data_IF_291569088679
#
_entry.id   IF_291569088679
#
_cell.length_a   1.000
_cell.length_b   1.000
_cell.length_c   1.000
_cell.angle_alpha   90.00
_cell.angle_beta   90.00
_cell.angle_gamma   90.00
#
_symmetry.space_group_name_H-M   'P 1'
#
loop_
_entity.id
_entity.type
_entity.pdbx_description
1 polymer ?
#
# COMPACT_ATOMS: atom_id res chain seq x y z
N UNK A 1 12.87 40.41 -16.46
CA UNK A 1 14.70 39.98 -16.33
C UNK A 1 13.97 37.90 -15.53
N UNK A 2 14.27 37.33 -16.58
CA UNK A 2 13.56 35.86 -16.10
C UNK A 2 14.58 35.18 -15.71
N UNK A 3 14.67 34.97 -14.31
CA UNK A 3 15.59 34.13 -13.49
C UNK A 3 14.95 32.48 -13.57
N UNK A 4 15.73 31.87 -15.03
CA UNK A 4 16.12 30.50 -15.61
C UNK A 4 17.14 30.06 -14.37
N UNK A 5 16.60 29.36 -12.81
CA UNK A 5 17.43 28.24 -12.66
C UNK A 5 18.26 27.64 -13.02
N UNK A 6 19.59 27.79 -12.87
CA UNK A 6 20.17 27.26 -13.87
C UNK A 6 20.41 25.61 -12.75
N UNK A 7 20.36 24.69 -13.01
CA UNK A 7 20.03 23.14 -12.47
C UNK A 7 21.46 22.85 -12.12
N UNK A 8 22.17 23.10 -11.39
CA UNK A 8 23.37 22.85 -10.38
C UNK A 8 23.91 21.22 -10.08
N UNK A 9 24.87 21.03 -10.24
CA UNK A 9 25.62 20.20 -9.73
C UNK A 9 25.22 19.54 -8.05
N UNK A 10 24.94 20.92 -7.12
CA UNK A 10 24.43 20.89 -5.69
C UNK A 10 22.69 20.32 -5.86
N UNK A 11 21.76 20.66 -6.90
CA UNK A 11 20.45 20.49 -6.99
C UNK A 11 20.73 18.89 -7.22
N UNK A 12 21.31 18.22 -8.02
CA UNK A 12 21.52 16.50 -7.88
C UNK A 12 21.79 16.23 -6.62
N UNK A 13 23.22 16.53 -5.99
CA UNK A 13 23.40 15.79 -5.01
C UNK A 13 22.55 15.87 -3.49
N UNK A 14 22.04 17.02 -3.75
CA UNK A 14 20.43 17.34 -2.32
C UNK A 14 19.20 16.33 -3.41
N UNK A 15 19.06 15.96 -3.88
CA UNK A 15 17.65 15.31 -4.89
C UNK A 15 18.13 13.83 -4.44
N UNK A 16 19.60 13.33 -4.94
CA UNK A 16 19.89 12.42 -4.62
C UNK A 16 20.52 11.51 -2.91
N UNK A 17 20.50 12.67 -2.60
CA UNK A 17 20.00 12.39 -1.09
C UNK A 17 18.55 12.31 -0.22
N UNK A 18 18.03 12.98 -0.64
CA UNK A 18 16.51 12.96 -0.46
C UNK A 18 16.04 11.19 -0.95
N UNK A 19 16.35 11.20 -2.28
CA UNK A 19 15.85 9.72 -2.79
C UNK A 19 15.96 8.43 -1.84
N UNK A 20 17.91 8.57 -1.40
CA UNK A 20 17.99 7.23 -0.53
C UNK A 20 17.20 7.61 0.85
N UNK A 21 16.99 8.63 1.27
CA UNK A 21 16.08 8.87 2.40
C UNK A 21 14.64 8.34 2.14
N UNK A 22 14.25 8.57 0.84
CA UNK A 22 12.59 7.53 0.46
C UNK A 22 13.01 6.27 0.67
N UNK A 23 14.28 5.70 -0.32
CA UNK A 23 14.71 3.84 -0.53
C UNK A 23 14.68 3.73 1.52
N UNK A 24 15.64 4.28 2.35
CA UNK A 24 15.60 3.88 3.35
C UNK A 24 14.72 3.60 4.36
N UNK A 25 13.11 4.35 4.12
CA UNK A 25 12.78 5.09 5.05
C UNK A 25 11.41 3.52 5.12
N UNK A 26 11.14 3.31 6.29
CA UNK A 26 10.26 2.08 6.11
C UNK A 26 8.54 2.73 6.05
N UNK A 27 8.93 3.63 5.57
CA UNK A 27 7.37 4.14 4.98
C UNK A 27 6.59 2.89 4.09
N UNK A 28 5.02 3.29 4.07
CA UNK A 28 4.31 2.30 3.25
C UNK A 28 4.77 2.59 1.78
N UNK A 29 4.48 1.63 1.11
CA UNK A 29 5.14 1.21 -0.79
C UNK A 29 4.35 2.70 -1.38
N UNK A 30 3.07 2.93 -1.26
CA UNK A 30 2.74 4.12 -1.88
C UNK A 30 3.11 5.30 -1.25
N UNK A 31 3.31 5.69 -0.21
CA UNK A 31 4.05 6.77 0.35
C UNK A 31 5.21 7.31 -0.70
N UNK A 32 6.31 5.89 -0.84
CA UNK A 32 7.44 6.29 -1.00
C UNK A 32 7.19 6.61 -2.63
N UNK A 33 6.18 6.21 -3.03
CA UNK A 33 6.28 6.73 -4.83
C UNK A 33 5.41 7.98 -5.26
N UNK A 34 4.84 8.58 -3.57
CA UNK A 34 4.34 9.70 -3.84
C UNK A 34 5.57 10.71 -3.43
N UNK A 35 6.16 10.59 -2.46
CA UNK A 35 7.45 11.41 -2.41
C UNK A 35 8.42 11.17 -3.52
N UNK A 36 8.94 10.07 -4.23
CA UNK A 36 9.35 10.35 -5.54
C UNK A 36 8.57 11.51 -6.30
N UNK A 37 7.22 11.23 -6.33
CA UNK A 37 6.51 12.54 -7.02
C UNK A 37 6.59 13.94 -6.87
N UNK A 38 7.38 13.93 -5.60
CA UNK A 38 7.09 15.43 -4.88
C UNK A 38 8.52 15.65 -5.11
N UNK A 39 9.27 14.85 -5.92
CA UNK A 39 10.81 15.85 -6.24
C UNK A 39 10.81 16.03 -7.82
N UNK A 40 10.04 15.89 -8.12
CA UNK A 40 9.46 17.01 -9.49
C UNK A 40 9.74 18.54 -9.27
N UNK A 41 10.51 18.41 -10.13
CA UNK A 41 11.16 19.97 -11.03
C UNK A 41 9.85 21.42 -10.65
N UNK A 42 8.77 20.62 -11.18
CA UNK A 42 7.27 21.52 -11.37
C UNK A 42 6.46 21.27 -10.14
N UNK A 43 6.72 20.05 -9.11
CA UNK A 43 6.12 19.65 -8.23
C UNK A 43 4.78 20.48 -7.76
N UNK A 44 3.59 20.71 -7.70
CA UNK A 44 2.39 21.45 -7.13
C UNK A 44 1.57 20.78 -6.02
N UNK A 45 1.46 20.35 -4.50
CA UNK A 45 0.68 19.90 -4.12
C UNK A 45 -0.92 20.43 -4.01
N UNK A 46 -0.93 21.32 -4.53
CA UNK A 46 -2.08 21.84 -4.92
C UNK A 46 -2.96 21.73 -6.34
N UNK A 47 -1.83 21.36 -7.44
CA UNK A 47 -2.40 20.83 -8.43
C UNK A 47 -3.48 19.40 -9.42
N UNK A 48 -4.22 20.36 -9.89
CA UNK A 48 -5.49 18.89 -10.04
C UNK A 48 -4.73 17.66 -10.57
N UNK A 49 -3.56 18.07 -11.26
CA UNK A 49 -2.65 16.66 -11.96
C UNK A 49 -2.28 15.63 -10.44
N UNK A 50 -1.38 16.49 -9.45
CA UNK A 50 -1.20 15.87 -7.96
C UNK A 50 -2.50 14.90 -7.66
N UNK A 51 -3.43 15.00 -7.52
CA UNK A 51 -4.43 15.08 -6.77
C UNK A 51 -4.81 13.71 -7.66
N UNK A 52 -4.62 13.79 -8.79
CA UNK A 52 -5.38 12.94 -9.89
C UNK A 52 -4.16 11.49 -9.88
N UNK A 53 -2.91 12.28 -9.72
CA UNK A 53 -1.88 11.04 -9.58
C UNK A 53 -1.91 10.55 -8.30
N UNK A 54 -2.19 11.18 -7.17
CA UNK A 54 -2.33 10.16 -5.81
C UNK A 54 -3.27 9.54 -5.69
N UNK A 55 -4.65 9.94 -6.47
CA UNK A 55 -5.94 8.97 -6.40
C UNK A 55 -5.68 7.65 -7.59
N UNK A 56 -4.11 7.48 -8.14
CA UNK A 56 -4.61 6.92 -9.53
C UNK A 56 -3.31 5.87 -9.27
N UNK A 57 -2.00 6.33 -8.77
CA UNK A 57 -0.66 5.51 -8.60
C UNK A 57 -1.22 4.37 -8.08
N UNK A 58 -2.19 4.17 -6.89
CA UNK A 58 -2.63 3.27 -5.69
C UNK A 58 -3.17 2.21 -6.59
N UNK A 59 -4.34 2.28 -7.33
CA UNK A 59 -5.02 1.67 -8.22
C UNK A 59 -4.90 0.68 -9.17
N UNK A 60 -3.34 2.14 -9.76
CA UNK A 60 -2.07 1.07 -10.91
C UNK A 60 -1.18 -0.32 -10.36
N UNK A 61 -1.02 0.20 -9.22
CA UNK A 61 -0.25 -0.89 -8.48
C UNK A 61 -0.68 -1.81 -8.08
N UNK A 62 -1.84 -1.89 -7.65
CA UNK A 62 -2.77 -3.15 -6.81
C UNK A 62 -3.19 -3.72 -8.57
N UNK A 63 -3.66 -3.06 -9.04
CA UNK A 63 -3.55 -3.42 -10.74
C UNK A 63 -2.71 -4.53 -11.22
N UNK A 64 -1.22 -3.75 -11.15
CA UNK A 64 -0.23 -4.61 -11.77
C UNK A 64 -0.04 -5.72 -11.18
N UNK A 65 -0.52 -5.96 -10.14
CA UNK A 65 0.15 -7.09 -8.71
C UNK A 65 -0.65 -8.54 -9.02
N UNK A 66 -1.88 -7.78 -9.26
CA UNK A 66 -3.13 -9.06 -9.08
C UNK A 66 -4.07 -8.59 -9.67
N UNK A 67 -4.14 -7.77 -10.98
CA UNK A 67 -5.22 -7.93 -11.79
C UNK A 67 -7.03 -6.81 -11.14
N UNK A 68 -6.27 -6.52 -10.15
CA UNK A 68 -7.44 -5.87 -9.54
C UNK A 68 -7.35 -4.58 -9.20
N UNK A 69 -8.35 -3.42 -8.73
CA UNK A 69 -8.20 -2.10 -7.93
C UNK A 69 -8.52 -2.74 -6.56
N UNK A 70 -7.67 -1.51 -5.51
CA UNK A 70 -7.66 -1.91 -4.41
C UNK A 70 -9.36 -2.12 -3.90
N UNK A 71 -10.24 -1.69 -4.47
CA UNK A 71 -11.67 -2.03 -3.82
C UNK A 71 -12.31 -3.04 -4.33
N UNK A 72 -11.67 -3.50 -5.30
CA UNK A 72 -12.19 -4.96 -6.17
C UNK A 72 -11.52 -6.00 -5.14
N UNK A 73 -10.18 -6.16 -5.21
CA UNK A 73 -9.67 -6.62 -4.20
C UNK A 73 -10.59 -7.16 -2.97
N UNK A 74 -10.80 -5.85 -2.42
CA UNK A 74 -11.43 -6.21 -0.96
C UNK A 74 -12.44 -6.72 -1.50
N UNK A 75 -13.54 -6.61 -2.18
CA UNK A 75 -14.82 -7.05 -2.68
C UNK A 75 -14.76 -8.73 -2.90
N UNK A 76 -13.90 -8.51 -3.95
CA UNK A 76 -13.16 -9.97 -3.79
C UNK A 76 -13.10 -11.08 -2.57
N UNK A 77 -12.20 -10.57 -1.73
CA UNK A 77 -11.77 -11.50 -0.63
C UNK A 77 -11.90 -11.49 0.53
N UNK A 78 -12.83 -10.51 0.92
CA UNK A 78 -13.33 -10.04 2.11
C UNK A 78 -14.72 -11.24 2.31
N UNK A 79 -14.80 -12.25 2.94
CA UNK A 79 -15.63 -13.19 3.51
C UNK A 79 -15.66 -13.67 4.84
N UNK A 80 -17.18 -13.73 5.61
CA UNK A 80 -16.69 -13.80 6.86
C UNK A 80 -16.97 -15.59 7.35
N UNK A 81 -16.92 -16.47 5.99
CA UNK A 81 -16.95 -17.54 6.40
C UNK A 81 -15.26 -17.98 5.76
N UNK A 82 -14.22 -17.23 5.65
CA UNK A 82 -13.14 -18.01 5.53
C UNK A 82 -12.39 -17.31 6.57
N UNK A 83 -11.29 -18.39 7.46
CA UNK A 83 -9.90 -17.75 8.15
C UNK A 83 -9.44 -16.44 8.19
N UNK A 84 -9.60 -15.56 9.26
CA UNK A 84 -9.19 -14.43 9.48
C UNK A 84 -9.86 -13.19 8.51
N UNK A 85 -11.32 -13.70 8.04
CA UNK A 85 -12.22 -13.27 7.23
C UNK A 85 -11.59 -12.98 5.82
N UNK A 86 -10.60 -13.40 5.66
CA UNK A 86 -9.72 -13.65 4.43
C UNK A 86 -8.86 -12.25 4.45
N UNK A 87 -8.19 -12.16 5.10
CA UNK A 87 -7.00 -11.22 5.61
C UNK A 87 -5.68 -12.05 5.64
N UNK A 88 -4.89 -11.64 5.49
CA UNK A 88 -3.76 -11.94 5.37
C UNK A 88 -2.17 -11.40 6.25
N UNK A 89 -2.94 -10.18 7.00
CA UNK A 89 -2.84 -8.97 8.02
C UNK A 89 -3.27 -7.99 8.43
N UNK A 90 -3.53 -7.61 9.59
CA UNK A 90 -4.07 -6.58 10.16
C UNK A 90 -3.29 -6.03 11.72
N UNK A 91 -3.67 -5.00 11.76
CA UNK A 91 -3.28 -4.32 13.39
C UNK A 91 -2.69 -5.10 14.24
N UNK A 92 -3.07 -5.73 14.84
CA UNK A 92 -2.80 -6.95 16.12
C UNK A 92 -2.34 -8.42 15.30
N UNK A 93 -1.97 -8.60 13.86
CA UNK A 93 -1.77 -10.03 13.93
C UNK A 93 -0.43 -10.61 14.02
N UNK A 94 -0.48 -11.72 14.03
CA UNK A 94 -1.76 -12.70 13.75
C UNK A 94 -2.50 -13.13 15.03
N UNK A 95 -2.11 -13.02 16.31
CA UNK A 95 -2.82 -13.29 17.50
C UNK A 95 -3.98 -12.87 18.11
N UNK A 96 -4.34 -10.92 17.71
CA UNK A 96 -5.30 -10.47 18.06
C UNK A 96 -6.41 -10.48 17.24
N UNK A 97 -7.33 -9.59 17.64
CA UNK A 97 -8.48 -9.62 16.91
C UNK A 97 -8.55 -8.62 15.92
N UNK A 98 -9.29 -9.04 14.42
CA UNK A 98 -9.46 -8.52 13.66
C UNK A 98 -10.38 -7.53 14.30
N UNK A 99 -10.49 -5.80 14.14
CA UNK A 99 -11.15 -4.56 14.39
C UNK A 99 -11.57 -4.34 12.76
N UNK A 100 -13.06 -3.53 12.53
CA UNK A 100 -13.60 -3.01 11.74
C UNK A 100 -12.69 -2.13 10.81
N UNK A 101 -11.66 -0.78 11.41
CA UNK A 101 -10.92 -0.37 10.88
C UNK A 101 -9.63 -1.38 9.71
N UNK A 102 -9.75 -2.62 10.21
CA UNK A 102 -8.76 -3.59 9.34
C UNK A 102 -9.39 -3.72 7.97
N UNK A 103 -10.36 -3.99 8.06
CA UNK A 103 -11.24 -4.91 6.96
C UNK A 103 -11.62 -3.88 5.77
N UNK A 104 -11.35 -2.66 6.10
CA UNK A 104 -10.87 -1.58 4.63
C UNK A 104 -10.13 -1.23 3.77
N UNK A 105 -8.74 -2.16 4.80
CA UNK A 105 -7.38 -1.43 4.43
C UNK A 105 -6.96 -3.04 3.18
N UNK A 106 -6.44 -2.57 1.94
CA UNK A 106 -6.65 -3.18 0.99
C UNK A 106 -4.93 -4.18 0.80
N UNK A 107 -4.79 -3.37 1.70
CA UNK A 107 -3.17 -4.10 1.77
C UNK A 107 -3.13 -5.49 2.57
N UNK A 108 -4.56 -5.42 3.83
CA UNK A 108 -4.23 -6.47 4.40
C UNK A 108 -5.35 -7.51 4.05
N UNK A 109 -5.62 -7.61 2.53
CA UNK A 109 -5.90 -9.24 1.83
C UNK A 109 -4.98 -9.71 0.57
N UNK A 110 -3.65 -9.19 0.63
CA UNK A 110 -2.27 -9.41 0.13
C UNK A 110 -1.71 -10.48 0.45
N UNK A 111 -1.54 -11.54 -0.62
CA UNK A 111 -0.20 -12.52 -0.16
C UNK A 111 0.77 -12.09 -0.05
N UNK A 112 2.05 -12.82 0.44
CA UNK A 112 3.38 -12.68 0.70
C UNK A 112 3.81 -12.50 -0.41
N UNK A 113 3.89 -13.09 -1.36
CA UNK A 113 3.81 -12.92 -2.88
C UNK A 113 3.35 -12.02 -3.80
N UNK A 114 2.35 -10.95 -3.18
CA UNK A 114 1.80 -9.80 -4.10
C UNK A 114 2.71 -8.60 -3.16
N UNK A 115 2.58 -8.73 -2.12
CA UNK A 115 3.57 -7.94 -1.39
C UNK A 115 4.78 -7.91 -1.58
N UNK A 116 5.70 -9.11 -1.88
CA UNK A 116 7.04 -8.70 -2.49
C UNK A 116 7.26 -7.89 -3.46
N UNK A 117 5.92 -8.25 -4.33
CA UNK A 117 6.10 -7.82 -5.65
C UNK A 117 6.10 -6.64 -6.27
N UNK A 118 4.93 -5.95 -4.93
CA UNK A 118 4.43 -4.68 -4.85
C UNK A 118 5.93 -3.92 -4.87
N UNK A 119 6.63 -4.55 -3.53
CA UNK A 119 8.29 -4.43 -3.37
C UNK A 119 9.08 -3.96 -4.55
N UNK A 120 8.75 -5.02 -4.95
CA UNK A 120 10.36 -4.88 -6.45
C UNK A 120 9.20 -4.01 -7.63
N UNK A 121 8.39 -3.15 -7.27
CA UNK A 121 7.71 -2.36 -8.53
C UNK A 121 8.05 -1.32 -7.74
N UNK A 122 7.67 -0.87 -6.52
CA UNK A 122 8.64 0.47 -5.71
C UNK A 122 10.34 0.61 -5.53
N UNK A 123 10.60 -0.53 -5.84
CA UNK A 123 12.22 -0.73 -6.00
C UNK A 123 12.60 -0.05 -7.40
N UNK A 124 12.01 -0.30 -8.17
CA UNK A 124 11.90 -0.44 -9.60
C UNK A 124 11.97 1.19 -9.93
N UNK A 125 10.96 1.50 -9.30
CA UNK A 125 10.90 3.65 -9.72
C UNK A 125 11.68 4.00 -8.84
N UNK A 126 12.47 3.42 -7.79
CA UNK A 126 13.44 4.22 -6.63
C UNK A 126 14.67 3.95 -7.36
N UNK A 127 15.02 3.17 -8.18
CA UNK A 127 16.01 2.80 -8.87
C UNK A 127 16.31 3.55 -10.33
N UNK A 128 15.25 3.80 -10.47
CA UNK A 128 14.71 4.56 -12.03
C UNK A 128 15.22 6.31 -11.59
N UNK A 129 14.38 6.63 -10.24
CA UNK A 129 14.84 8.12 -9.80
C UNK A 129 16.16 8.21 -9.48
N UNK A 130 17.24 7.06 -8.83
CA UNK A 130 18.60 7.34 -8.65
C UNK A 130 19.17 7.79 -9.95
N UNK A 131 18.80 6.60 -10.85
CA UNK A 131 19.21 6.97 -12.66
C UNK A 131 19.37 7.85 -13.19
N UNK A 132 18.08 9.05 -13.06
CA UNK A 132 17.48 10.16 -13.77
C UNK A 132 18.63 11.12 -12.32
N UNK A 133 18.33 11.20 -11.46
CA UNK A 133 19.37 11.69 -10.73
C UNK A 133 21.14 12.12 -11.01
N UNK A 134 21.63 10.59 -10.79
CA UNK A 134 23.10 10.23 -11.52
C UNK A 134 22.90 10.74 -12.87
N UNK A 135 22.30 10.88 -13.76
CA UNK A 135 22.60 11.52 -15.08
C UNK A 135 22.07 13.13 -14.98
N UNK A 136 21.92 13.73 -14.04
CA UNK A 136 21.62 15.22 -13.89
C UNK A 136 20.19 15.55 -15.44
N UNK A 137 19.25 14.56 -15.18
CA UNK A 137 18.19 14.60 -15.69
C UNK A 137 17.16 15.11 -14.61
N UNK A 138 16.68 16.65 -14.80
CA UNK A 138 15.55 16.88 -14.22
C UNK A 138 14.01 15.96 -14.61
N UNK A 139 13.12 15.87 -13.28
CA UNK A 139 11.85 14.99 -13.68
C UNK A 139 10.98 16.20 -13.49
N UNK A 140 9.75 15.91 -14.71
CA UNK A 140 8.08 17.02 -14.20
C UNK A 140 7.67 15.39 -13.37
N UNK A 141 6.82 16.29 -13.17
CA UNK A 141 5.39 15.78 -12.65
C UNK A 141 4.61 14.12 -13.80
N UNK A 142 4.75 14.93 -14.91
CA UNK A 142 4.53 14.46 -16.24
C UNK A 142 5.31 13.12 -16.83
N UNK A 143 6.70 13.80 -16.03
CA UNK A 143 7.69 12.75 -16.72
C UNK A 143 7.49 11.20 -15.44
N UNK A 144 7.35 11.79 -14.31
CA UNK A 144 6.80 10.71 -13.31
C UNK A 144 5.93 9.67 -13.68
N UNK A 145 4.66 10.35 -13.88
CA UNK A 145 3.63 9.17 -14.61
C UNK A 145 4.03 8.91 -15.46
N UNK A 146 4.60 9.52 -16.29
CA UNK A 146 4.73 8.07 -17.72
C UNK A 146 5.97 7.07 -17.48
N UNK A 147 6.90 6.94 -16.50
CA UNK A 147 8.05 6.23 -16.43
C UNK A 147 7.25 5.31 -15.42
N UNK A 148 6.25 5.61 -14.43
CA UNK A 148 6.00 4.59 -13.73
C UNK A 148 4.74 3.75 -14.55
N UNK A 149 4.27 4.45 -15.38
CA UNK A 149 3.39 3.69 -16.66
C UNK A 149 4.50 2.89 -16.84
N UNK A 150 5.46 3.06 -17.40
CA UNK A 150 6.54 2.20 -18.58
C UNK A 150 6.78 0.94 -17.32
N UNK A 151 7.45 1.47 -16.30
CA UNK A 151 7.41 0.65 -15.07
C UNK A 151 6.70 -0.56 -15.19
N UNK A 152 5.62 -0.27 -14.92
CA UNK A 152 3.89 -1.25 -14.82
C UNK A 152 3.74 -1.51 -16.35
N UNK A 153 4.10 -1.43 -17.40
CA UNK A 153 3.81 -1.73 -18.34
C UNK A 153 4.95 -2.95 -18.93
N UNK A 154 6.52 -2.65 -18.33
CA UNK A 154 7.05 -3.87 -18.92
C UNK A 154 7.29 -4.89 -17.81
N UNK A 155 6.58 -5.26 -16.74
CA UNK A 155 6.21 -6.40 -16.07
C UNK A 155 5.60 -7.64 -16.99
N UNK A 156 4.92 -6.90 -18.08
CA UNK A 156 3.94 -8.10 -19.24
C UNK A 156 2.58 -7.76 -18.31
N UNK A 157 2.04 -7.22 -16.99
CA UNK A 157 0.67 -7.44 -16.81
C UNK A 157 0.38 -6.10 -17.07
N UNK A 158 -1.18 -6.42 -16.65
CA UNK A 158 -2.31 -5.62 -17.52
C UNK A 158 -2.32 -4.30 -16.83
N UNK A 159 -2.52 -3.32 -17.28
CA UNK A 159 -2.69 -1.85 -16.70
C UNK A 159 -4.00 -1.72 -16.78
N UNK A 160 -4.00 -0.71 -15.75
CA UNK A 160 -5.47 0.07 -15.00
C UNK A 160 -5.71 0.74 -16.10
N UNK A 161 -6.55 1.29 -17.56
CA UNK A 161 -6.81 1.91 -18.18
C UNK A 161 -8.06 2.97 -17.45
N UNK A 162 -8.66 2.59 -16.87
CA UNK A 162 -10.06 3.00 -15.92
C UNK A 162 -9.94 3.35 -14.85
N UNK A 163 -11.75 3.55 -14.37
CA UNK A 163 -11.14 3.88 -12.69
C UNK A 163 -11.57 2.04 -12.21
N UNK A 164 -11.37 1.22 -12.72
CA UNK A 164 -12.27 0.10 -12.19
C UNK A 164 -13.40 0.00 -11.88
N UNK A 165 -14.08 -1.02 -11.91
CA UNK A 165 -15.54 -1.54 -11.70
C UNK A 165 -16.26 -1.36 -9.88
N UNK A 166 -15.73 -1.31 -9.02
CA UNK A 166 -15.74 -1.13 -7.98
C UNK A 166 -15.78 0.26 -7.27
N UNK A 167 -16.41 0.82 -6.65
CA UNK A 167 -16.53 1.96 -5.21
C UNK A 167 -15.84 1.95 -4.18
N UNK A 168 -14.88 2.80 -3.73
CA UNK A 168 -14.62 2.71 -2.76
C UNK A 168 -15.33 2.36 -1.61
N UNK A 169 -15.97 3.27 -1.67
CA UNK A 169 -17.47 3.55 -0.43
C UNK A 169 -18.08 2.14 -0.37
N UNK A 170 -18.43 1.64 -1.63
CA UNK A 170 -18.86 0.16 -1.70
C UNK A 170 -17.97 -0.98 -1.10
N UNK A 171 -17.11 -1.09 -1.42
CA UNK A 171 -16.08 -2.36 -0.87
C UNK A 171 -15.75 -1.97 0.30
N UNK A 172 -16.17 -0.74 1.08
CA UNK A 172 -16.11 -0.73 2.93
C UNK A 172 -17.02 -0.99 3.60
N UNK A 173 -18.59 -0.63 2.69
CA UNK A 173 -19.78 -1.14 2.95
C UNK A 173 -19.48 -2.67 2.48
N UNK A 174 -19.32 -3.00 2.28
CA UNK A 174 -19.30 -4.87 1.75
C UNK A 174 -18.32 -5.39 2.93
N UNK A 175 -16.91 -4.82 3.24
CA UNK A 175 -16.01 -5.49 4.14
C UNK A 175 -16.41 -5.25 5.60
N UNK A 176 -17.26 -4.29 6.01
CA UNK A 176 -17.88 -4.02 7.07
C UNK A 176 -18.76 -4.83 7.24
N UNK A 177 -19.67 -5.48 6.65
CA UNK A 177 -21.05 -6.26 6.28
C UNK A 177 -20.47 -7.80 6.93
N UNK A 178 -19.29 -7.65 5.87
CA UNK A 178 -18.99 -9.43 6.11
C UNK A 178 -17.86 -9.62 7.65
N UNK A 179 -17.44 -8.03 8.39
CA UNK A 179 -17.04 -8.00 9.36
C UNK A 179 -18.00 -8.36 10.77
N UNK A 180 -19.51 -7.63 10.24
CA UNK A 180 -20.34 -8.30 11.45
C UNK A 180 -20.87 -9.87 11.47
N UNK A 181 -20.81 -10.22 10.66
CA UNK A 181 -20.69 -11.84 10.32
C UNK A 181 -19.65 -12.28 11.37
N UNK A 182 -18.49 -12.33 10.47
CA UNK A 182 -17.23 -12.47 11.03
C UNK A 182 -16.75 -12.52 12.33
N UNK A 183 -17.62 -11.11 12.83
CA UNK A 183 -17.53 -10.92 14.30
C UNK A 183 -17.90 -11.66 15.50
N UNK A 184 -18.86 -12.63 15.35
CA UNK A 184 -19.55 -13.77 16.60
C UNK A 184 -18.37 -14.91 16.16
N UNK A 185 -18.02 -15.18 14.81
CA UNK A 185 -16.99 -16.27 14.93
C UNK A 185 -15.45 -15.91 15.62
N UNK A 186 -15.56 -14.90 15.13
CA UNK A 186 -14.27 -14.39 16.20
C UNK A 186 -14.26 -14.42 17.33
N UNK A 187 -15.66 -13.65 18.19
CA UNK A 187 -15.84 -13.95 19.40
C UNK A 187 -15.95 -15.22 20.22
N UNK A 188 -16.31 -15.95 19.52
CA UNK A 188 -16.20 -17.43 20.10
C UNK A 188 -15.13 -18.38 19.61
N UNK A 189 -14.13 -18.08 18.56
CA UNK A 189 -12.95 -18.50 18.62
C UNK A 189 -11.81 -17.86 19.47
N UNK A 190 -11.93 -16.65 19.96
CA UNK A 190 -10.57 -15.57 20.21
C UNK A 190 -9.99 -16.18 21.61
N UNK A 191 -9.43 -16.65 21.72
CA UNK A 191 -8.61 -16.99 23.46
C UNK A 191 -7.69 -15.42 23.66
N UNK A 192 -8.15 -15.28 25.00
CA UNK A 192 -7.46 -13.79 25.21
C UNK A 192 -6.14 -14.18 26.02
N UNK A 193 -4.55 -13.70 26.42
CA UNK A 193 -3.86 -13.87 27.18
C UNK A 193 -4.63 -14.10 29.06
N UNK A 194 -5.50 -13.75 29.06
CA UNK A 194 -6.14 -13.87 30.32
C UNK A 194 -6.34 -15.43 30.06
N UNK A 195 -7.11 -15.98 29.39
CA UNK A 195 -7.45 -17.38 29.10
C UNK A 195 -6.66 -17.92 28.83
N UNK A 196 -5.62 -17.34 28.16
CA UNK A 196 -3.98 -18.76 28.12
C UNK A 196 -3.57 -18.87 29.08
N UNK A 197 -3.39 -18.03 30.31
CA UNK A 197 -2.93 -17.74 31.27
C UNK A 197 -3.64 -18.81 32.18
N UNK A 198 -4.91 -18.77 32.67
CA UNK A 198 -5.57 -19.23 33.32
C UNK A 198 -5.57 -20.86 32.82
N UNK A 199 -5.55 -21.13 31.64
CA UNK A 199 -5.51 -22.58 30.81
C UNK A 199 -3.53 -23.00 31.43
N UNK A 200 -2.83 -22.60 31.68
CA UNK A 200 -1.54 -22.76 31.62
C UNK A 200 -1.55 -23.11 32.88
N UNK A 201 -2.18 -22.89 33.92
CA UNK A 201 -1.71 -22.87 35.26
C UNK A 201 -2.23 -24.17 35.66
N UNK A 202 -1.39 -25.36 36.55
CA UNK A 202 -1.54 -26.56 36.73
C UNK A 202 -3.51 -26.07 37.80
N UNK A 203 -3.97 -27.03 37.71
CA UNK A 203 -5.31 -27.27 38.48
C UNK A 203 -4.86 -27.74 39.94
N UNK A 204 -5.04 -26.37 40.40
CA UNK A 204 -4.83 -26.57 42.15
C UNK A 204 -6.30 -27.47 42.57
N UNK A 205 -6.18 -29.16 42.74
CA UNK A 205 -7.08 -29.63 43.02
C UNK A 205 -6.88 -29.36 44.83
N UNK A 206 -7.28 -27.95 44.98
CA UNK A 206 -7.77 -27.58 46.75
C UNK A 206 -8.57 -28.76 47.33
N UNK A 207 -8.31 -30.24 46.83
CA UNK A 207 -8.41 -30.46 48.36
C UNK A 207 -8.01 -30.03 49.80
N UNK A 208 -9.15 -29.16 50.30
CA UNK A 208 -9.53 -29.54 51.32
C UNK A 208 -10.82 -28.89 52.15
#
# INVERSE_FOLDING_TARGET
MENGSFIGEDYFEHLLAEIREIRLSERRFYQKLTDIYATAVDYNKDAPTTRLFYKKVQNKMHYAVHGHTAAELIVERANAEKEHMGLTTWENAPDGKIVKPDVSIAKNYLKQVELEDMGKLVNSVLDLAERMANRHIPMTMEDWAKRIDIILEAGGDAVLHDAGKVSAEFAKSFAESEFEKYRVIQDKLFNSDFDKFNSSLPFDDDKN
#
